data_IF_059636026240
#
_entry.id   IF_059636026240
#
_cell.length_a   1.000
_cell.length_b   1.000
_cell.length_c   1.000
_cell.angle_alpha   90.00
_cell.angle_beta   90.00
_cell.angle_gamma   90.00
#
_symmetry.space_group_name_H-M   'P 1'
#
loop_
_entity.id
_entity.type
_entity.pdbx_description
1 polymer ?
#
# COMPACT_ATOMS: atom_id res chain seq x y z
N UNK A 1 -1.50 13.87 -17.89
CA UNK A 1 -0.65 12.34 -17.76
C UNK A 1 0.18 12.44 -16.06
N UNK A 2 -0.07 11.28 -15.90
CA UNK A 2 -0.14 11.62 -13.77
C UNK A 2 1.60 11.32 -14.00
N UNK A 3 2.46 11.79 -13.21
CA UNK A 3 3.58 11.90 -13.30
C UNK A 3 4.45 11.60 -11.66
N UNK A 4 4.76 10.48 -10.78
CA UNK A 4 5.43 10.54 -9.57
C UNK A 4 7.25 10.24 -10.02
N UNK A 5 7.72 11.37 -9.01
CA UNK A 5 8.99 11.24 -9.05
C UNK A 5 9.23 11.47 -7.38
N UNK A 6 10.47 11.00 -7.45
CA UNK A 6 11.58 10.96 -6.09
C UNK A 6 12.94 12.50 -6.52
N UNK A 7 13.24 13.18 -5.52
CA UNK A 7 14.17 14.00 -6.08
C UNK A 7 15.00 13.69 -4.44
N UNK A 8 16.47 13.07 -5.07
CA UNK A 8 17.85 13.63 -3.80
C UNK A 8 17.35 12.69 -2.15
N UNK A 9 16.64 11.17 -2.62
CA UNK A 9 15.60 10.98 -1.42
C UNK A 9 16.97 10.11 -0.73
N UNK A 10 17.31 10.08 0.37
CA UNK A 10 17.84 9.74 1.86
C UNK A 10 16.98 9.16 3.15
N UNK A 11 17.23 7.89 3.23
CA UNK A 11 17.00 7.34 4.14
C UNK A 11 17.77 6.86 5.41
N UNK A 12 17.57 6.78 6.60
CA UNK A 12 18.50 6.92 7.85
C UNK A 12 17.35 5.83 8.75
N UNK A 13 18.28 5.11 8.81
CA UNK A 13 17.27 3.83 10.04
C UNK A 13 18.42 3.58 11.08
N UNK A 14 18.36 3.86 12.52
CA UNK A 14 19.11 3.22 13.40
C UNK A 14 20.52 3.63 13.09
N UNK A 15 20.72 4.86 12.64
CA UNK A 15 22.14 5.48 12.27
C UNK A 15 22.93 4.82 11.05
N UNK A 16 22.32 3.68 10.65
CA UNK A 16 22.52 3.24 9.28
C UNK A 16 21.61 3.69 7.84
N UNK A 17 22.72 4.43 7.05
CA UNK A 17 22.33 4.74 5.99
C UNK A 17 21.55 3.75 4.69
N UNK A 18 20.29 3.63 4.34
CA UNK A 18 19.64 2.28 4.16
C UNK A 18 19.73 2.93 2.63
N UNK A 19 19.51 4.06 2.10
CA UNK A 19 20.26 4.87 0.72
C UNK A 19 20.22 6.13 0.81
N UNK A 20 21.05 6.74 -0.28
CA UNK A 20 21.29 8.07 -0.78
C UNK A 20 21.60 8.86 -1.88
N UNK A 21 21.15 9.62 -1.67
CA UNK A 21 20.69 10.51 -3.43
C UNK A 21 19.89 9.87 -4.29
N UNK A 22 18.95 8.89 -4.13
CA UNK A 22 18.16 8.12 -4.73
C UNK A 22 17.03 9.39 -5.93
N UNK A 23 16.89 9.51 -6.89
CA UNK A 23 16.15 9.59 -7.43
C UNK A 23 15.76 9.24 -8.84
N UNK A 24 13.97 9.12 -9.05
CA UNK A 24 13.22 8.36 -10.08
C UNK A 24 12.64 8.84 -10.44
N UNK A 25 11.73 9.16 -11.42
CA UNK A 25 10.78 9.28 -12.24
C UNK A 25 9.87 8.03 -13.02
N UNK A 26 8.72 7.98 -12.87
CA UNK A 26 7.43 7.25 -13.10
C UNK A 26 6.36 8.08 -13.93
N UNK A 27 5.88 7.92 -15.00
CA UNK A 27 5.07 8.33 -15.70
C UNK A 27 3.95 7.62 -15.51
N UNK A 28 2.57 7.97 -16.17
CA UNK A 28 1.31 7.08 -16.60
C UNK A 28 1.72 5.38 -16.86
N UNK A 29 1.04 4.44 -16.26
CA UNK A 29 1.36 2.99 -17.22
C UNK A 29 2.74 2.78 -17.18
N UNK A 30 3.97 3.85 -16.20
CA UNK A 30 5.34 2.85 -15.62
C UNK A 30 5.00 1.80 -14.70
N UNK A 31 6.24 0.71 -14.92
CA UNK A 31 6.55 -0.07 -13.55
C UNK A 31 7.54 0.24 -13.19
N UNK A 32 7.49 0.01 -11.95
CA UNK A 32 8.92 0.09 -11.10
C UNK A 32 9.12 -1.04 -10.43
N UNK A 33 10.30 -1.85 -10.70
CA UNK A 33 10.84 -2.54 -9.88
C UNK A 33 11.45 -2.37 -8.96
N UNK A 34 11.54 -2.83 -7.47
CA UNK A 34 12.84 -2.89 -6.50
C UNK A 34 13.45 -3.95 -6.38
N UNK A 35 14.93 -4.23 -6.44
CA UNK A 35 15.56 -5.13 -6.03
C UNK A 35 16.17 -4.97 -5.09
N UNK A 36 17.10 -5.67 -4.25
CA UNK A 36 18.14 -5.77 -3.44
C UNK A 36 17.77 -6.79 -1.70
N UNK A 37 18.67 -7.09 -1.44
CA UNK A 37 18.99 -7.75 -0.11
C UNK A 37 17.85 -7.57 0.62
N UNK A 38 17.85 -8.77 1.54
CA UNK A 38 16.93 -8.34 2.86
C UNK A 38 17.87 -7.35 3.70
N UNK A 39 16.59 -6.15 4.77
CA UNK A 39 17.28 -5.29 4.94
C UNK A 39 18.40 -3.78 4.31
N UNK A 40 17.78 -3.81 2.93
CA UNK A 40 18.38 -2.95 2.33
C UNK A 40 17.25 -1.17 1.86
N UNK A 41 16.58 -1.56 2.82
CA UNK A 41 15.61 -0.56 2.52
C UNK A 41 14.33 -0.38 1.96
N UNK A 42 14.13 -1.38 0.49
CA UNK A 42 12.88 -2.10 -0.18
C UNK A 42 11.58 -0.88 0.63
N UNK A 43 11.02 -1.64 1.70
CA UNK A 43 10.33 -2.16 2.24
C UNK A 43 9.77 -0.25 2.80
N UNK A 44 11.01 0.57 3.79
CA UNK A 44 11.02 1.67 3.80
C UNK A 44 11.26 3.00 2.92
N UNK A 45 11.32 2.74 1.44
CA UNK A 45 11.24 3.00 0.40
C UNK A 45 9.93 3.13 -0.02
N UNK A 46 9.11 1.97 0.08
CA UNK A 46 7.66 2.07 -0.71
C UNK A 46 6.73 2.65 0.58
N UNK A 47 7.33 2.85 1.53
CA UNK A 47 6.70 3.51 2.76
C UNK A 47 6.96 5.05 2.84
N UNK A 48 8.02 5.68 2.47
CA UNK A 48 8.19 6.99 1.94
C UNK A 48 7.80 7.32 0.61
N UNK A 49 7.19 6.72 -0.06
CA UNK A 49 6.65 6.71 -1.54
C UNK A 49 5.05 6.75 -0.78
N UNK A 50 4.92 6.25 -0.19
CA UNK A 50 3.01 6.00 0.29
C UNK A 50 3.13 7.29 1.34
N UNK A 51 3.96 8.38 1.90
CA UNK A 51 4.06 8.95 2.93
C UNK A 51 3.27 8.43 4.38
N UNK A 52 3.53 7.13 4.19
CA UNK A 52 3.36 6.21 5.54
C UNK A 52 4.67 6.84 5.93
N UNK A 53 5.76 7.01 6.10
CA UNK A 53 7.16 7.21 6.44
C UNK A 53 7.45 9.22 5.50
N UNK A 54 8.11 9.55 7.17
CA UNK A 54 8.40 10.90 6.28
C UNK A 54 10.06 10.82 5.98
N UNK A 55 10.44 11.68 4.84
CA UNK A 55 11.86 11.49 4.49
C UNK A 55 12.62 12.10 5.55
N UNK A 56 14.35 12.17 5.79
CA UNK A 56 14.72 12.94 6.20
C UNK A 56 15.53 13.94 5.30
N UNK A 57 15.96 13.51 4.03
CA UNK A 57 16.01 14.63 3.10
C UNK A 57 15.79 14.01 1.57
N UNK A 58 15.62 15.25 0.88
CA UNK A 58 14.79 14.90 -0.68
C UNK A 58 13.29 14.94 -0.35
N UNK A 59 12.45 14.82 -1.36
CA UNK A 59 11.48 15.16 -1.50
C UNK A 59 10.34 13.83 -2.61
N UNK A 60 9.41 13.83 -2.36
CA UNK A 60 8.54 12.77 -3.29
C UNK A 60 7.22 13.64 -3.39
N UNK A 61 7.29 13.99 -4.86
CA UNK A 61 6.40 14.45 -5.85
C UNK A 61 5.02 13.76 -6.56
N UNK A 62 4.15 14.28 -7.31
CA UNK A 62 3.08 13.46 -7.36
C UNK A 62 2.29 14.77 -8.06
N UNK A 63 2.71 14.43 -9.45
CA UNK A 63 2.04 15.65 -10.71
C UNK A 63 3.32 17.61 -10.41
N UNK A 64 4.35 16.93 -10.01
CA UNK A 64 5.56 17.96 -9.70
C UNK A 64 4.73 18.84 -8.38
N UNK A 65 4.30 18.67 -7.31
CA UNK A 65 3.32 18.79 -5.67
C UNK A 65 4.31 17.71 -4.35
N UNK A 66 4.87 18.08 -3.90
CA UNK A 66 5.34 17.47 -2.70
C UNK A 66 4.16 16.83 -1.99
N UNK A 67 4.06 15.31 -1.84
CA UNK A 67 2.88 14.32 -1.34
C UNK A 67 2.49 14.90 -0.21
N UNK A 68 3.41 15.85 0.52
CA UNK A 68 3.54 15.99 2.20
C UNK A 68 2.43 17.14 2.05
N UNK A 69 2.39 18.14 0.87
CA UNK A 69 1.34 19.14 1.35
C UNK A 69 0.06 19.43 0.93
N UNK A 70 -0.54 17.86 0.03
CA UNK A 70 -1.61 17.75 0.19
C UNK A 70 -1.66 16.01 0.71
N UNK A 71 -0.80 15.49 1.52
CA UNK A 71 -0.94 14.16 2.07
C UNK A 71 -2.33 13.12 2.27
N UNK A 72 -3.39 13.73 2.42
CA UNK A 72 -4.93 13.43 2.65
C UNK A 72 -5.23 13.17 1.01
N UNK A 73 -5.28 14.04 -0.04
CA UNK A 73 -5.78 13.72 -1.37
C UNK A 73 -4.64 12.53 -1.95
N UNK A 74 -3.46 12.98 -1.96
CA UNK A 74 -2.41 11.76 -2.25
C UNK A 74 -2.94 10.63 -1.89
N UNK A 75 -3.21 10.27 -0.56
CA UNK A 75 -3.43 8.80 0.16
C UNK A 75 -4.37 7.91 -0.71
N UNK A 76 -5.28 9.02 -0.87
CA UNK A 76 -6.67 8.71 -1.37
C UNK A 76 -7.04 7.97 -3.06
N UNK A 77 -5.46 8.54 -3.38
CA UNK A 77 -5.45 8.14 -4.69
C UNK A 77 -4.66 7.09 -5.01
N UNK A 78 -3.95 6.14 -3.73
CA UNK A 78 -2.72 5.17 -3.86
C UNK A 78 -3.64 4.10 -3.38
N UNK A 79 -2.94 3.17 -3.79
CA UNK A 79 -3.33 2.10 -3.16
C UNK A 79 -1.76 1.22 -2.44
N UNK A 80 -1.35 0.90 -1.13
CA UNK A 80 -0.67 -0.17 -0.52
C UNK A 80 -0.46 -0.99 -0.19
N UNK A 81 -0.09 -2.04 -0.14
CA UNK A 81 -0.63 -3.32 -0.27
C UNK A 81 0.97 -3.71 0.31
N UNK A 82 0.99 -3.80 1.78
CA UNK A 82 2.10 -4.13 2.72
C UNK A 82 2.20 -5.96 2.86
N UNK A 83 3.20 -6.43 3.93
CA UNK A 83 4.09 -7.34 4.21
C UNK A 83 3.03 -7.83 5.18
N UNK A 84 2.39 -7.02 5.62
CA UNK A 84 1.12 -7.46 6.78
C UNK A 84 -0.15 -7.17 6.43
N UNK A 85 -1.01 -8.50 6.29
CA UNK A 85 -2.13 -8.48 6.06
C UNK A 85 -3.17 -7.71 6.82
N UNK A 86 -3.88 -6.49 6.53
CA UNK A 86 -4.53 -5.66 7.28
C UNK A 86 -6.03 -6.70 8.35
N UNK A 87 -5.97 -8.09 8.32
CA UNK A 87 -7.12 -8.39 8.08
C UNK A 87 -6.50 -9.49 9.31
N UNK A 88 -8.04 -9.01 10.28
CA UNK A 88 -8.27 -9.51 11.33
C UNK A 88 -8.62 -11.12 11.58
N UNK A 89 -7.90 -12.13 12.13
CA UNK A 89 -7.90 -13.21 12.27
C UNK A 89 -8.86 -13.69 12.94
N UNK A 90 -9.94 -12.60 14.06
CA UNK A 90 -10.91 -13.11 14.10
C UNK A 90 -11.97 -12.96 14.21
N UNK A 91 -12.21 -12.32 13.12
CA UNK A 91 -13.41 -11.91 12.33
C UNK A 91 -13.63 -13.04 10.87
N UNK A 92 -14.45 -13.09 10.15
CA UNK A 92 -14.74 -13.98 8.93
C UNK A 92 -14.34 -12.92 7.68
N UNK A 93 -14.40 -13.55 6.70
CA UNK A 93 -14.19 -12.74 5.49
C UNK A 93 -14.67 -11.91 5.57
N UNK A 94 -16.20 -11.07 5.56
CA UNK A 94 -17.06 -10.82 5.00
C UNK A 94 -16.88 -9.41 6.13
N UNK A 95 -16.64 -10.04 7.46
CA UNK A 95 -16.63 -8.30 8.08
C UNK A 95 -15.42 -7.69 8.23
N UNK A 96 -14.05 -8.45 7.90
CA UNK A 96 -13.18 -7.63 7.48
C UNK A 96 -13.02 -7.10 6.08
N UNK A 97 -13.88 -7.50 4.99
CA UNK A 97 -14.36 -6.81 3.85
C UNK A 97 -15.59 -5.09 4.40
N UNK A 98 -15.92 -5.88 5.11
CA UNK A 98 -16.60 -4.17 5.86
C UNK A 98 -16.44 -3.63 6.19
N UNK A 99 -15.17 -4.07 7.19
CA UNK A 99 -13.82 -2.73 7.45
C UNK A 99 -13.26 -2.24 6.86
N UNK A 100 -12.51 -2.77 5.95
CA UNK A 100 -11.85 -2.62 5.18
C UNK A 100 -12.60 -1.43 3.84
N UNK A 101 -13.93 -1.64 3.75
CA UNK A 101 -14.58 -0.77 2.79
C UNK A 101 -15.20 0.47 3.70
N UNK A 102 -15.81 0.23 5.20
CA UNK A 102 -15.73 1.81 5.87
C UNK A 102 -14.70 2.74 5.73
N UNK A 103 -13.28 2.14 6.03
CA UNK A 103 -12.59 2.89 6.16
C UNK A 103 -11.80 4.01 4.67
N UNK A 104 -12.69 3.41 3.38
CA UNK A 104 -12.06 4.37 1.97
C UNK A 104 -13.18 5.05 2.01
N UNK A 105 -14.32 5.04 2.80
CA UNK A 105 -15.15 6.30 3.27
C UNK A 105 -16.59 6.26 1.77
N UNK A 106 -16.23 5.06 1.13
CA UNK A 106 -17.53 5.00 0.30
C UNK A 106 -18.73 4.59 0.89
N UNK A 107 -19.89 5.53 0.38
CA UNK A 107 -21.20 5.01 1.19
C UNK A 107 -21.59 3.69 -0.39
N UNK A 108 -21.01 3.47 -1.62
CA UNK A 108 -21.65 2.23 -2.48
C UNK A 108 -21.89 0.91 -1.61
N UNK A 109 -23.32 0.35 -1.69
CA UNK A 109 -23.05 -1.06 -1.07
C UNK A 109 -23.13 -1.96 -2.25
N UNK A 110 -21.93 -2.56 -1.61
CA UNK A 110 -21.27 -3.83 -2.34
C UNK A 110 -21.69 -5.11 -1.47
N UNK A 111 -22.06 -5.82 -2.97
CA UNK A 111 -22.03 -7.08 -2.22
C UNK A 111 -20.79 -8.02 -2.20
N UNK A 112 -21.01 -8.30 -0.87
CA UNK A 112 -19.15 -9.06 -0.72
C UNK A 112 -19.15 -10.82 -1.47
N UNK A 113 -20.90 -11.00 -1.70
CA UNK A 113 -21.06 -12.55 -2.06
C UNK A 113 -20.33 -12.32 -3.33
N UNK A 114 -20.55 -11.61 -4.60
CA UNK A 114 -20.67 -11.27 -5.51
C UNK A 114 -18.76 -11.27 -5.62
N UNK A 115 -18.27 -10.15 -4.67
CA UNK A 115 -16.71 -10.06 -4.97
C UNK A 115 -15.85 -11.35 -4.81
N UNK A 116 -16.53 -12.01 -3.66
CA UNK A 116 -15.59 -13.67 -3.40
C UNK A 116 -16.12 -14.63 -4.25
N UNK A 117 -17.27 -14.56 -4.66
CA UNK A 117 -17.42 -15.45 -6.24
C UNK A 117 -16.21 -15.05 -7.65
N UNK A 118 -16.53 -13.81 -7.57
CA UNK A 118 -15.13 -13.08 -8.58
C UNK A 118 -13.59 -14.01 -8.75
N UNK A 119 -13.34 -14.19 -7.48
CA UNK A 119 -11.86 -14.43 -7.06
C UNK A 119 -11.79 -16.25 -6.35
N UNK A 120 -12.91 -16.56 -6.76
CA UNK A 120 -12.87 -18.16 -6.46
C UNK A 120 -12.93 -18.51 -4.88
N UNK A 121 -13.52 -17.94 -4.37
CA UNK A 121 -13.79 -17.58 -2.61
C UNK A 121 -15.45 -17.78 -2.63
N UNK A 122 -16.18 -18.51 -3.41
CA UNK A 122 -17.66 -18.41 -3.23
C UNK A 122 -18.03 -19.53 -1.76
N UNK A 123 -18.92 -18.73 -1.03
CA UNK A 123 -19.70 -19.54 0.09
C UNK A 123 -18.72 -19.02 1.47
N UNK A 124 -17.74 -18.06 0.91
CA UNK A 124 -16.49 -18.58 2.43
C UNK A 124 -16.99 -17.22 3.33
N UNK A 125 -17.84 -16.60 2.78
CA UNK A 125 -18.41 -15.34 3.58
C UNK A 125 -18.44 -15.34 5.09
N UNK A 126 -18.62 -16.58 5.82
CA UNK A 126 -18.89 -16.46 7.81
C UNK A 126 -17.68 -17.33 7.40
N UNK A 127 -16.54 -17.33 7.09
CA UNK A 127 -15.57 -18.66 7.49
C UNK A 127 -14.66 -17.18 8.00
N UNK A 128 -14.12 -17.77 9.20
CA UNK A 128 -13.17 -16.91 9.92
C UNK A 128 -12.25 -16.68 9.46
N UNK A 129 -10.95 -15.43 9.17
CA UNK A 129 -9.68 -16.08 8.55
C UNK A 129 -8.55 -16.21 8.71
N UNK A 130 -8.68 -16.52 10.14
CA UNK A 130 -7.36 -17.66 11.09
C UNK A 130 -7.76 -18.81 10.33
N UNK A 131 -9.19 -19.48 9.88
CA UNK A 131 -8.82 -20.62 8.98
C UNK A 131 -8.91 -20.80 7.51
N UNK A 132 -7.97 -19.97 6.98
CA UNK A 132 -7.85 -19.71 5.62
C UNK A 132 -6.30 -19.84 5.71
N UNK A 133 -5.86 -20.36 4.28
CA UNK A 133 -4.01 -20.30 4.01
C UNK A 133 -3.75 -19.21 3.79
N UNK A 134 -2.78 -19.26 3.60
CA UNK A 134 -1.77 -17.61 3.29
C UNK A 134 -2.11 -16.90 1.98
N UNK A 135 -2.33 -18.46 1.26
CA UNK A 135 -2.79 -17.57 -0.18
C UNK A 135 -3.82 -17.00 -0.60
N UNK A 136 -5.31 -17.77 0.27
CA UNK A 136 -6.34 -17.20 0.84
C UNK A 136 -6.48 -15.90 1.04
N UNK A 137 -5.47 -15.42 2.01
CA UNK A 137 -5.49 -14.02 2.67
C UNK A 137 -5.08 -12.99 1.78
N UNK A 138 -4.12 -13.36 0.63
CA UNK A 138 -3.54 -12.99 0.02
C UNK A 138 -4.51 -11.97 -1.05
N UNK A 139 -5.73 -12.85 -1.69
CA UNK A 139 -6.41 -12.33 -2.78
C UNK A 139 -7.67 -11.08 -1.94
#
# INVERSE_FOLDING_TARGET
>A
MSKFSINNLECIRQNNILFKGLNLTIEDGGLLQINGANGSGKSSLLQICTGLIQVTTGEVLWNNININQYRYEFQSNILYIGHANAIKATLTVEENMRIIHSLTGSKSKINYSTILKKIGMSGMNKIFTYNMSAGQKDV
#
